data_IF_479925215022
#
_entry.id   IF_479925215022
#
_cell.length_a   1.000
_cell.length_b   1.000
_cell.length_c   1.000
_cell.angle_alpha   90.00
_cell.angle_beta   90.00
_cell.angle_gamma   90.00
#
_symmetry.space_group_name_H-M   'P 1'
#
loop_
_entity.id
_entity.type
_entity.pdbx_description
1 polymer ?
#
# COMPACT_ATOMS: atom_id res chain seq x y z
N UNK A 1 19.45 1.32 -34.25
CA UNK A 1 18.98 -0.27 -34.10
C UNK A 1 19.86 -1.19 -33.40
N UNK A 2 21.17 -0.79 -32.91
CA UNK A 2 22.31 -1.45 -32.22
C UNK A 2 22.33 -1.51 -30.55
N UNK A 3 21.81 -0.53 -30.18
CA UNK A 3 20.84 -0.18 -28.71
C UNK A 3 19.83 -0.74 -28.37
N UNK A 4 18.73 -0.51 -29.75
CA UNK A 4 17.27 -1.30 -29.24
C UNK A 4 17.67 -2.63 -29.96
N UNK A 5 18.85 -3.73 -30.17
CA UNK A 5 19.13 -4.75 -30.45
C UNK A 5 19.72 -5.44 -29.09
N UNK A 6 20.42 -4.36 -28.30
CA UNK A 6 21.05 -4.92 -26.57
C UNK A 6 20.07 -5.05 -25.96
N UNK A 7 19.19 -3.69 -25.75
CA UNK A 7 17.82 -4.02 -25.28
C UNK A 7 17.27 -5.16 -25.33
N UNK A 8 17.21 -5.52 -26.94
CA UNK A 8 16.01 -6.75 -27.18
C UNK A 8 16.66 -8.06 -27.05
N UNK A 9 18.07 -8.12 -26.55
CA UNK A 9 18.83 -9.29 -26.18
C UNK A 9 19.18 -9.04 -24.89
N UNK A 10 19.18 -8.03 -23.84
CA UNK A 10 18.34 -7.92 -22.92
C UNK A 10 16.71 -8.79 -22.97
N UNK A 11 16.26 -8.09 -23.41
CA UNK A 11 14.85 -8.76 -23.01
C UNK A 11 14.42 -9.72 -24.12
N UNK A 12 15.80 -10.41 -25.03
CA UNK A 12 15.56 -12.16 -25.26
C UNK A 12 16.37 -12.83 -23.78
N UNK A 13 17.27 -12.32 -23.06
CA UNK A 13 17.25 -13.21 -21.51
C UNK A 13 16.62 -13.14 -20.87
N UNK A 14 15.31 -12.34 -21.32
CA UNK A 14 14.03 -13.12 -20.53
C UNK A 14 13.35 -14.04 -20.89
N UNK A 15 13.41 -14.51 -22.21
CA UNK A 15 13.31 -15.88 -21.99
C UNK A 15 13.87 -17.21 -21.44
N UNK A 16 15.48 -16.97 -21.15
CA UNK A 16 15.51 -18.07 -19.91
C UNK A 16 15.22 -17.74 -18.52
N UNK A 17 14.50 -16.67 -18.41
CA UNK A 17 14.86 -16.07 -16.72
C UNK A 17 13.07 -15.37 -16.63
N UNK A 18 12.56 -15.30 -17.59
CA UNK A 18 11.71 -14.87 -17.86
C UNK A 18 10.33 -16.38 -17.89
N UNK A 19 10.98 -17.47 -18.44
CA UNK A 19 10.13 -18.55 -18.04
C UNK A 19 9.93 -19.25 -16.65
N UNK A 20 10.83 -18.71 -15.89
CA UNK A 20 10.67 -19.25 -14.58
C UNK A 20 9.31 -18.24 -13.97
N UNK A 21 9.18 -17.18 -14.62
CA UNK A 21 8.39 -16.38 -13.50
C UNK A 21 7.29 -16.84 -13.50
N UNK A 22 6.42 -17.48 -13.93
CA UNK A 22 4.83 -18.24 -13.62
C UNK A 22 5.02 -19.24 -12.65
N UNK A 23 6.15 -19.90 -12.46
CA UNK A 23 6.45 -20.41 -10.91
C UNK A 23 6.74 -19.16 -9.68
N UNK A 24 7.20 -17.94 -9.93
CA UNK A 24 7.36 -17.58 -8.86
C UNK A 24 5.86 -16.76 -8.57
N UNK A 25 5.74 -16.84 -9.47
CA UNK A 25 4.11 -15.82 -9.23
C UNK A 25 3.56 -17.26 -8.49
N UNK A 26 2.91 -18.69 -9.09
CA UNK A 26 2.60 -19.75 -7.99
C UNK A 26 2.90 -19.50 -6.77
N UNK A 27 4.21 -19.78 -6.62
CA UNK A 27 4.61 -19.76 -5.02
C UNK A 27 4.56 -18.22 -4.30
N UNK A 28 4.17 -17.32 -4.79
CA UNK A 28 3.61 -16.12 -4.49
C UNK A 28 2.07 -15.91 -3.92
N UNK A 29 1.55 -16.14 -4.79
CA UNK A 29 -0.17 -16.78 -5.03
C UNK A 29 -0.19 -17.53 -3.93
N UNK A 30 0.29 -19.07 -3.16
CA UNK A 30 0.21 -19.75 -1.85
C UNK A 30 0.72 -18.84 -1.05
N UNK A 31 1.93 -18.15 -0.99
CA UNK A 31 2.03 -17.15 0.15
C UNK A 31 1.17 -16.26 0.18
N UNK A 32 0.46 -15.64 -0.35
CA UNK A 32 -0.41 -14.44 -0.40
C UNK A 32 -1.72 -14.84 -0.23
N UNK A 33 -2.34 -15.93 -0.56
CA UNK A 33 -3.09 -16.76 0.10
C UNK A 33 -3.34 -17.25 1.56
N UNK A 34 -2.32 -17.51 2.49
CA UNK A 34 -1.74 -18.27 3.01
C UNK A 34 -1.65 -16.42 4.27
N UNK A 35 -1.31 -15.75 3.67
CA UNK A 35 -0.49 -14.36 4.61
C UNK A 35 -1.76 -13.40 5.06
N UNK A 36 -2.52 -13.19 3.78
CA UNK A 36 -3.55 -12.13 3.76
C UNK A 36 -4.79 -12.98 4.71
N UNK A 37 -5.36 -13.96 4.31
CA UNK A 37 -6.65 -14.12 4.95
C UNK A 37 -5.97 -14.72 6.05
N UNK A 38 -5.40 -15.07 7.03
CA UNK A 38 -4.52 -15.48 8.42
C UNK A 38 -4.70 -13.87 8.95
N UNK A 39 -4.39 -12.83 8.33
CA UNK A 39 -3.27 -11.48 8.90
C UNK A 39 -5.52 -10.78 8.92
N UNK A 40 -6.57 -10.96 7.78
CA UNK A 40 -7.45 -10.62 7.96
C UNK A 40 -8.29 -11.14 9.32
N UNK A 41 -8.30 -12.34 9.11
CA UNK A 41 -8.98 -13.32 10.55
C UNK A 41 -8.73 -12.74 11.80
N UNK A 42 -7.04 -13.06 12.05
CA UNK A 42 -6.27 -12.83 13.32
C UNK A 42 -6.73 -11.05 13.79
N UNK A 43 -6.84 -10.11 12.59
CA UNK A 43 -7.09 -8.81 12.47
C UNK A 43 -8.41 -8.37 13.12
N UNK A 44 -9.49 -9.56 12.72
CA UNK A 44 -11.10 -9.30 13.12
C UNK A 44 -11.25 -10.02 14.66
N UNK A 45 -10.20 -10.95 15.06
CA UNK A 45 -10.59 -11.36 16.09
C UNK A 45 -9.94 -10.22 17.05
N UNK A 46 -8.93 -9.64 17.07
CA UNK A 46 -8.54 -8.70 17.72
C UNK A 46 -9.67 -6.91 17.68
N UNK A 47 -10.03 -6.91 16.43
CA UNK A 47 -11.24 -5.97 16.71
C UNK A 47 -12.33 -6.15 17.31
N UNK A 48 -12.95 -7.39 16.86
CA UNK A 48 -13.75 -8.07 18.62
C UNK A 48 -13.59 -7.55 19.66
N UNK A 49 -12.27 -7.98 20.26
CA UNK A 49 -11.77 -7.68 21.65
C UNK A 49 -11.40 -6.35 22.23
N UNK A 50 -11.20 -5.48 20.86
CA UNK A 50 -10.10 -4.47 21.34
C UNK A 50 -8.96 -4.64 21.38
N UNK A 51 -8.50 -3.64 20.95
CA UNK A 51 -6.82 -3.45 21.79
C UNK A 51 -6.50 -1.91 21.10
N UNK A 52 -5.20 -1.60 22.10
CA UNK A 52 -4.49 -0.54 21.83
C UNK A 52 -5.40 0.50 22.52
N UNK A 53 -6.38 0.56 23.82
CA UNK A 53 -7.34 1.54 23.73
C UNK A 53 -8.35 1.63 23.28
N UNK A 54 -8.79 1.11 21.55
CA UNK A 54 -9.92 0.71 21.09
C UNK A 54 -10.60 -0.15 21.61
N UNK A 55 -12.38 0.40 22.33
CA UNK A 55 -12.78 -0.66 22.69
C UNK A 55 -13.48 -1.58 21.85
N UNK A 56 -13.62 -3.10 21.74
CA UNK A 56 -13.97 -4.39 20.58
C UNK A 56 -15.19 -4.06 20.41
N UNK A 57 -15.52 -4.23 19.37
CA UNK A 57 -16.91 -4.41 18.60
C UNK A 57 -17.89 -5.51 19.70
N UNK A 58 -17.31 -6.05 20.31
CA UNK A 58 -18.53 -7.25 20.57
C UNK A 58 -19.21 -8.06 19.70
N UNK A 59 -18.81 -7.98 18.62
CA UNK A 59 -19.68 -8.79 17.54
C UNK A 59 -19.15 -10.39 17.51
N UNK A 60 -19.82 -11.38 17.08
CA UNK A 60 -19.60 -12.76 16.48
C UNK A 60 -18.80 -12.74 15.11
N UNK A 61 -17.64 -13.87 15.34
CA UNK A 61 -17.15 -13.78 14.48
C UNK A 61 -17.73 -14.04 12.96
N UNK A 62 -17.70 -13.41 11.81
CA UNK A 62 -18.35 -13.55 10.92
C UNK A 62 -18.10 -14.80 9.95
N UNK A 63 -18.93 -15.41 9.17
CA UNK A 63 -18.74 -16.97 8.58
C UNK A 63 -17.70 -16.58 7.46
N UNK A 64 -17.33 -15.49 7.01
CA UNK A 64 -16.37 -15.12 5.76
C UNK A 64 -14.88 -15.13 6.40
N UNK A 65 -15.12 -14.59 7.88
CA UNK A 65 -13.82 -14.91 8.39
C UNK A 65 -13.34 -16.41 8.55
N UNK A 66 -13.94 -17.66 8.90
CA UNK A 66 -14.06 -18.54 9.05
C UNK A 66 -13.52 -19.23 7.61
N UNK A 67 -14.08 -18.68 6.44
CA UNK A 67 -13.60 -18.91 5.24
C UNK A 67 -12.55 -18.79 4.62
N UNK A 68 -11.67 -17.27 5.36
CA UNK A 68 -10.56 -16.99 4.82
C UNK A 68 -9.65 -17.84 6.00
N UNK A 69 -9.75 -18.02 6.59
CA UNK A 69 -8.85 -18.83 7.47
C UNK A 69 -8.62 -20.82 7.34
N UNK A 70 -9.64 -20.94 6.57
CA UNK A 70 -9.83 -22.45 5.75
C UNK A 70 -9.22 -21.93 4.89
N UNK A 71 -9.14 -21.07 3.96
CA UNK A 71 -8.00 -21.04 2.69
C UNK A 71 -6.84 -20.64 3.31
N UNK A 72 -6.24 -20.42 4.21
CA UNK A 72 -5.23 -19.93 5.00
C UNK A 72 -4.56 -21.54 5.61
N UNK A 73 -5.35 -21.86 6.08
CA UNK A 73 -4.55 -23.47 6.51
C UNK A 73 -4.22 -24.48 5.26
N UNK A 74 -5.39 -23.93 4.24
CA UNK A 74 -5.30 -25.13 3.14
C UNK A 74 -3.64 -24.63 2.28
N UNK A 75 -3.36 -22.54 1.99
CA UNK A 75 -2.08 -22.60 1.78
C UNK A 75 -0.78 -22.60 2.19
N UNK A 76 -1.04 -22.59 4.14
CA UNK A 76 0.13 -22.50 4.75
C UNK A 76 0.14 -23.64 4.55
N UNK A 77 -0.23 -24.62 4.61
CA UNK A 77 0.23 -26.14 4.63
C UNK A 77 0.79 -26.95 3.46
N UNK A 78 0.76 -26.31 2.32
CA UNK A 78 1.44 -26.38 1.06
C UNK A 78 3.06 -25.42 1.17
N UNK A 79 3.02 -24.37 1.40
CA UNK A 79 4.23 -23.17 2.42
C UNK A 79 4.59 -23.73 3.38
N UNK A 80 4.23 -24.82 3.94
CA UNK A 80 5.00 -25.35 5.73
C UNK A 80 5.72 -26.20 5.04
N UNK A 81 4.56 -27.19 4.42
CA UNK A 81 5.60 -28.72 3.51
C UNK A 81 6.48 -28.53 2.49
N UNK A 82 7.01 -27.03 1.89
CA UNK A 82 7.32 -26.83 1.08
C UNK A 82 8.95 -26.45 1.55
N UNK A 83 8.58 -25.74 2.74
CA UNK A 83 9.93 -25.55 4.06
C UNK A 83 10.99 -26.20 4.19
N UNK A 84 9.70 -27.85 4.95
CA UNK A 84 10.11 -28.92 5.34
C UNK A 84 10.59 -29.42 4.81
N UNK A 85 9.95 -30.10 3.59
CA UNK A 85 10.39 -31.31 2.13
C UNK A 85 10.84 -30.40 0.81
N UNK A 86 12.04 -29.21 1.18
CA UNK A 86 12.00 -28.96 -0.37
C UNK A 86 12.68 -29.56 -1.38
N UNK A 87 11.93 -30.05 -2.81
CA UNK A 87 12.16 -30.54 -3.95
C UNK A 87 13.09 -29.69 -5.07
N UNK A 88 13.74 -30.36 -5.86
CA UNK A 88 13.71 -29.91 -7.49
C UNK A 88 12.57 -29.86 -7.96
N UNK A 89 12.18 -29.55 -9.14
CA UNK A 89 11.27 -29.85 -9.92
C UNK A 89 11.47 -29.34 -11.23
N UNK A 90 10.89 -29.89 -12.17
CA UNK A 90 10.87 -29.54 -13.52
C UNK A 90 9.62 -29.24 -14.23
N UNK A 91 10.34 -27.98 -14.67
CA UNK A 91 8.39 -27.23 -14.77
C UNK A 91 8.58 -26.91 -16.41
N UNK A 92 7.41 -26.53 -16.75
CA UNK A 92 7.34 -26.28 -18.55
C UNK A 92 6.56 -25.25 -18.44
N UNK A 93 6.38 -24.68 -19.17
CA UNK A 93 5.60 -23.15 -19.55
C UNK A 93 5.27 -23.05 -21.04
N UNK A 94 3.85 -23.49 -21.46
CA UNK A 94 3.43 -23.10 -22.86
C UNK A 94 2.97 -21.76 -23.41
N UNK A 95 3.06 -20.77 -23.83
CA UNK A 95 2.90 -19.52 -23.97
C UNK A 95 1.33 -19.63 -24.92
N UNK A 96 0.16 -18.54 -24.39
CA UNK A 96 -1.30 -18.66 -24.70
C UNK A 96 -0.92 -17.74 -26.51
N UNK A 97 -1.46 -18.20 -27.00
CA UNK A 97 -1.16 -16.77 -28.53
C UNK A 97 -2.81 -17.54 -29.03
N UNK A 98 -3.20 -16.02 -29.34
CA UNK A 98 -4.44 -15.67 -29.88
C UNK A 98 -4.05 -15.50 -31.38
N UNK A 99 -5.10 -16.02 -31.76
CA UNK A 99 -5.35 -15.92 -33.55
C UNK A 99 -6.48 -15.73 -34.02
N UNK A 100 -7.16 -15.13 -34.82
CA UNK A 100 -8.83 -14.77 -35.15
C UNK A 100 -8.64 -15.70 -36.47
N UNK A 101 -9.68 -16.48 -36.38
CA UNK A 101 -10.05 -17.71 -37.78
C UNK A 101 -11.10 -17.53 -37.87
N UNK A 102 -11.64 -16.66 -38.85
CA UNK A 102 -12.84 -16.26 -39.56
C UNK A 102 -13.42 -14.89 -38.32
N UNK A 103 -14.47 -15.14 -37.51
CA UNK A 103 -15.65 -14.65 -36.74
C UNK A 103 -14.85 -14.59 -35.62
N UNK A 104 -14.21 -15.49 -34.96
CA UNK A 104 -13.35 -16.24 -34.00
C UNK A 104 -12.23 -15.60 -33.32
N UNK A 105 -12.03 -15.74 -32.19
CA UNK A 105 -11.16 -15.65 -31.76
C UNK A 105 -10.98 -16.86 -31.17
N UNK A 106 -9.60 -17.45 -31.55
CA UNK A 106 -9.11 -18.87 -30.71
C UNK A 106 -7.78 -18.51 -30.01
N UNK A 107 -7.59 -18.93 -28.67
CA UNK A 107 -6.66 -18.90 -27.56
C UNK A 107 -6.26 -20.14 -27.83
N UNK A 108 -4.87 -20.64 -28.35
CA UNK A 108 -4.26 -21.98 -28.22
C UNK A 108 -3.26 -21.86 -27.96
N UNK A 109 -2.59 -23.18 -27.10
CA UNK A 109 -0.87 -23.19 -26.05
C UNK A 109 -0.26 -23.39 -27.44
N UNK A 110 0.80 -22.43 -27.49
CA UNK A 110 2.09 -22.75 -28.91
C UNK A 110 2.84 -23.78 -28.29
N UNK A 111 2.60 -25.09 -28.54
CA UNK A 111 3.48 -25.79 -27.86
C UNK A 111 5.22 -25.85 -28.57
N UNK A 112 5.49 -24.79 -29.32
CA UNK A 112 6.56 -25.36 -30.00
C UNK A 112 7.56 -23.98 -29.47
N UNK A 113 6.58 -23.16 -28.33
CA UNK A 113 7.43 -22.21 -27.91
C UNK A 113 7.16 -22.73 -26.26
N UNK A 114 7.18 -23.75 -25.56
CA UNK A 114 7.19 -24.28 -24.61
C UNK A 114 8.27 -24.45 -23.94
N UNK A 115 8.84 -23.33 -22.97
CA UNK A 115 9.76 -23.71 -22.45
C UNK A 115 9.71 -24.02 -21.08
N UNK A 116 10.89 -24.80 -21.06
CA UNK A 116 11.29 -25.90 -19.83
C UNK A 116 12.35 -25.48 -18.82
N UNK A 117 12.16 -25.52 -17.13
CA UNK A 117 12.81 -24.71 -16.34
C UNK A 117 12.82 -25.55 -15.15
N UNK A 118 14.27 -25.16 -14.51
CA UNK A 118 13.92 -26.29 -13.22
C UNK A 118 14.31 -24.94 -12.46
N UNK A 119 13.62 -25.46 -10.94
CA UNK A 119 13.19 -24.66 -9.72
C UNK A 119 13.11 -25.30 -8.38
N UNK A 120 13.26 -24.57 -7.82
CA UNK A 120 13.18 -25.03 -6.06
C UNK A 120 11.97 -24.80 -5.64
N UNK A 121 11.55 -25.64 -4.57
CA UNK A 121 9.97 -25.09 -4.15
C UNK A 121 10.33 -24.69 -3.00
N UNK A 122 11.02 -24.87 -2.39
CA UNK A 122 11.90 -23.83 -1.28
C UNK A 122 13.20 -23.26 -1.40
N UNK A 123 13.45 -21.69 -1.33
CA UNK A 123 15.11 -21.36 -1.47
C UNK A 123 14.81 -19.93 -0.51
N UNK A 124 15.61 -19.42 0.14
CA UNK A 124 15.92 -18.15 1.15
C UNK A 124 15.24 -16.92 0.13
N UNK A 125 15.99 -16.06 -1.34
CA UNK A 125 15.59 -15.52 -2.15
C UNK A 125 14.27 -15.82 -1.80
N UNK A 126 13.26 -16.85 -2.20
CA UNK A 126 12.44 -16.53 -2.05
C UNK A 126 11.52 -15.87 -0.89
N UNK A 127 12.16 -15.33 0.00
CA UNK A 127 11.49 -14.53 1.33
C UNK A 127 11.25 -13.01 0.50
N UNK A 128 12.17 -12.65 -0.88
CA UNK A 128 11.85 -11.57 -1.66
C UNK A 128 10.49 -11.67 -2.33
N UNK A 129 10.24 -12.71 -2.57
CA UNK A 129 8.45 -12.71 -2.77
C UNK A 129 7.33 -11.89 -1.75
N UNK A 130 7.63 -12.14 -0.89
CA UNK A 130 6.95 -11.35 0.38
C UNK A 130 6.58 -10.41 0.31
N UNK A 131 7.93 -9.09 -0.36
CA UNK A 131 7.87 -7.96 -0.82
C UNK A 131 6.66 -7.15 -1.65
N UNK A 132 6.60 -8.28 -2.66
CA UNK A 132 5.09 -8.01 -3.49
C UNK A 132 4.08 -8.06 -2.57
N UNK A 133 3.95 -8.95 -1.85
CA UNK A 133 2.86 -8.68 -0.63
C UNK A 133 2.81 -7.57 0.16
N UNK A 134 3.46 -7.33 0.60
CA UNK A 134 4.21 -6.13 1.65
C UNK A 134 3.39 -4.73 1.56
N UNK A 135 3.51 -4.13 0.56
CA UNK A 135 2.73 -2.91 0.12
C UNK A 135 1.21 -3.23 0.52
N UNK A 136 0.49 -4.22 0.67
CA UNK A 136 -0.98 -4.42 0.89
C UNK A 136 -1.05 -3.99 3.01
N UNK A 137 -0.62 -4.60 3.11
CA UNK A 137 -0.69 -4.05 3.97
C UNK A 137 -0.08 -2.79 5.08
N UNK A 138 1.58 -2.80 4.42
CA UNK A 138 1.95 -1.54 4.48
C UNK A 138 0.69 -0.06 4.56
N UNK A 139 0.30 0.11 3.16
CA UNK A 139 -0.16 0.68 2.61
C UNK A 139 -2.05 1.05 3.69
N UNK A 140 -2.53 -0.16 4.23
CA UNK A 140 -3.47 -0.30 5.51
C UNK A 140 -2.97 0.35 6.83
N UNK A 141 -1.62 0.26 7.28
CA UNK A 141 -1.27 1.29 8.34
C UNK A 141 -1.18 2.93 8.22
N UNK A 142 0.32 2.89 7.31
CA UNK A 142 -0.34 4.31 6.51
C UNK A 142 -1.76 5.22 6.44
N UNK A 143 -2.49 4.23 5.27
CA UNK A 143 -3.61 5.11 5.19
C UNK A 143 -4.24 5.26 6.05
N UNK A 144 -4.71 4.63 7.01
CA UNK A 144 -5.07 4.55 8.97
C UNK A 144 -4.20 5.22 9.70
N UNK A 145 -2.99 5.54 9.62
CA UNK A 145 -2.20 6.47 10.81
C UNK A 145 -3.02 7.95 11.47
N UNK A 146 -3.60 8.51 10.59
CA UNK A 146 -4.05 9.64 11.07
C UNK A 146 -5.76 9.43 11.29
N UNK A 147 -6.37 8.76 10.49
CA UNK A 147 -7.83 8.53 10.58
C UNK A 147 -8.02 7.74 12.13
N UNK A 148 -9.27 8.24 12.79
CA UNK A 148 -10.31 8.15 13.92
C UNK A 148 -10.48 5.84 13.82
N UNK A 149 -10.79 5.53 14.84
CA UNK A 149 -10.60 4.23 15.29
C UNK A 149 -11.83 3.34 14.75
N UNK A 150 -12.60 4.28 13.83
CA UNK A 150 -13.46 3.41 12.58
C UNK A 150 -12.59 2.61 11.55
N UNK A 151 -11.38 3.01 11.34
CA UNK A 151 -10.54 2.37 10.64
C UNK A 151 -9.48 1.35 11.31
N UNK A 152 -10.23 1.24 12.53
CA UNK A 152 -9.27 0.46 13.73
C UNK A 152 -8.94 -1.09 13.05
N UNK A 153 -9.83 -1.85 12.49
CA UNK A 153 -9.94 -3.11 11.88
C UNK A 153 -8.64 -2.94 10.76
N UNK A 154 -8.72 -2.09 9.92
CA UNK A 154 -7.37 -1.80 8.71
C UNK A 154 -5.73 -1.81 9.16
N UNK A 155 -6.06 -1.01 10.47
CA UNK A 155 -5.01 -0.82 11.14
C UNK A 155 -4.35 -1.69 11.30
N UNK A 156 -4.96 -2.87 12.37
CA UNK A 156 -4.46 -3.96 13.17
C UNK A 156 -4.14 -5.08 11.96
N UNK A 157 -5.15 -5.05 10.87
CA UNK A 157 -4.81 -6.00 9.72
C UNK A 157 -3.51 -5.69 9.13
N UNK A 158 -3.21 -4.47 8.40
CA UNK A 158 -1.85 -4.33 8.34
C UNK A 158 -0.53 -4.52 9.22
N UNK A 159 -0.62 -4.18 10.40
CA UNK A 159 0.21 -4.39 11.71
C UNK A 159 0.42 -6.02 11.63
N UNK A 160 -0.72 -6.91 11.59
CA UNK A 160 -0.55 -8.30 11.72
C UNK A 160 -0.20 -8.48 10.25
N UNK A 161 -0.23 -8.07 9.50
CA UNK A 161 0.17 -9.15 8.06
C UNK A 161 1.40 -8.55 7.89
N UNK A 162 2.50 -7.54 8.44
CA UNK A 162 3.78 -7.07 8.09
C UNK A 162 4.63 -8.14 9.12
N UNK A 163 4.03 -8.41 10.58
CA UNK A 163 4.11 -9.70 11.06
C UNK A 163 4.11 -10.79 10.82
N UNK A 164 2.92 -11.08 10.29
CA UNK A 164 2.79 -12.65 9.88
C UNK A 164 4.40 -12.86 8.59
N UNK A 165 4.20 -11.84 7.09
CA UNK A 165 5.33 -11.57 6.21
C UNK A 165 6.59 -11.86 6.77
N UNK A 166 7.28 -11.06 8.22
CA UNK A 166 8.13 -11.56 8.47
C UNK A 166 8.55 -12.37 9.22
N UNK A 167 7.53 -13.27 10.13
CA UNK A 167 7.65 -14.85 10.68
C UNK A 167 7.83 -15.53 9.57
N UNK A 168 6.93 -15.05 8.10
CA UNK A 168 7.00 -16.67 6.99
C UNK A 168 9.10 -15.78 6.26
N UNK A 169 9.31 -14.82 6.26
CA UNK A 169 10.85 -14.62 5.84
C UNK A 169 11.30 -15.40 7.00
N UNK A 170 11.04 -15.47 8.32
CA UNK A 170 12.44 -15.87 9.27
C UNK A 170 12.08 -17.19 9.44
N UNK A 171 10.45 -17.98 9.33
CA UNK A 171 10.99 -19.40 9.04
C UNK A 171 11.66 -20.01 8.26
N UNK A 172 11.48 -19.39 6.89
CA UNK A 172 12.01 -19.50 5.59
C UNK A 172 14.01 -20.07 6.08
N UNK A 173 13.87 -18.53 6.10
CA UNK A 173 15.92 -18.11 6.67
C UNK A 173 16.02 -19.97 7.96
N UNK A 174 15.16 -19.58 9.00
CA UNK A 174 15.34 -20.53 9.68
C UNK A 174 15.62 -22.11 9.12
N UNK A 175 14.80 -22.43 8.32
CA UNK A 175 14.79 -23.51 7.38
C UNK A 175 15.95 -24.11 7.14
N UNK A 176 16.28 -22.67 5.93
CA UNK A 176 17.15 -23.05 5.15
C UNK A 176 18.68 -22.89 6.08
N UNK A 177 19.29 -22.55 6.20
CA UNK A 177 20.15 -21.99 7.28
C UNK A 177 20.83 -22.94 8.68
N UNK A 178 19.48 -22.48 9.55
CA UNK A 178 19.29 -23.62 10.68
C UNK A 178 19.04 -25.24 10.88
N UNK A 179 18.16 -25.48 10.47
CA UNK A 179 17.66 -26.40 10.03
C UNK A 179 18.32 -27.60 8.82
N UNK A 180 18.29 -26.92 8.01
CA UNK A 180 19.58 -27.56 6.50
C UNK A 180 18.42 -28.02 5.72
N UNK A 181 16.90 -27.75 5.66
CA UNK A 181 15.95 -28.54 4.97
C UNK A 181 16.61 -28.26 3.28
N UNK A 182 16.43 -29.29 2.49
CA UNK A 182 16.63 -29.51 1.22
C UNK A 182 17.61 -29.30 0.60
N UNK A 183 19.28 -28.93 1.40
CA UNK A 183 20.22 -28.86 1.49
C UNK A 183 20.83 -30.07 0.52
N UNK A 184 20.43 -31.17 0.88
CA UNK A 184 20.97 -32.32 0.49
C UNK A 184 20.39 -32.62 -0.85
N UNK A 185 18.86 -32.35 -1.32
CA UNK A 185 18.51 -32.47 -2.73
C UNK A 185 18.95 -31.47 -3.76
N UNK A 186 19.59 -30.27 -3.57
CA UNK A 186 20.42 -29.30 -3.85
C UNK A 186 21.67 -30.12 -4.45
N UNK A 187 22.73 -30.59 -3.27
CA UNK A 187 24.02 -31.32 -3.33
C UNK A 187 23.62 -32.53 -4.01
N UNK A 188 23.01 -33.31 -4.65
CA UNK A 188 22.82 -34.19 -5.36
C UNK A 188 22.76 -33.91 -6.63
N UNK A 189 22.03 -32.84 -7.32
CA UNK A 189 21.81 -32.18 -8.41
C UNK A 189 23.26 -31.60 -8.70
N UNK A 190 23.72 -31.01 -7.71
CA UNK A 190 24.71 -30.77 -8.75
C UNK A 190 25.98 -31.11 -8.47
N UNK A 191 26.10 -32.38 -8.10
CA UNK A 191 26.94 -33.34 -8.26
C UNK A 191 26.73 -33.76 -9.84
N UNK A 192 25.45 -33.87 -10.32
CA UNK A 192 25.04 -34.22 -11.72
C UNK A 192 25.26 -33.14 -12.58
N UNK A 193 25.29 -32.28 -12.52
CA UNK A 193 25.25 -31.05 -13.43
C UNK A 193 26.74 -30.26 -13.48
N UNK A 194 28.04 -31.04 -12.47
CA UNK A 194 29.36 -30.73 -12.31
C UNK A 194 29.47 -28.98 -11.87
N UNK A 195 28.41 -28.49 -11.38
CA UNK A 195 28.43 -26.81 -11.45
C UNK A 195 28.92 -26.61 -9.41
N UNK A 196 28.98 -26.07 -9.38
CA UNK A 196 29.15 -25.83 -7.44
C UNK A 196 27.52 -24.89 -6.99
N UNK A 197 27.20 -25.32 -5.71
CA UNK A 197 25.74 -25.23 -5.17
C UNK A 197 25.51 -23.91 -5.00
N UNK A 198 26.79 -22.55 -5.20
CA UNK A 198 26.51 -21.18 -5.05
C UNK A 198 26.21 -20.95 -6.49
N UNK A 199 26.48 -21.93 -7.84
CA UNK A 199 25.94 -20.98 -8.69
C UNK A 199 24.86 -21.77 -9.17
N UNK A 200 24.70 -22.67 -9.19
CA UNK A 200 23.37 -23.22 -8.97
C UNK A 200 21.57 -22.54 -8.23
N UNK A 201 22.22 -22.30 -7.50
CA UNK A 201 21.34 -21.30 -6.55
C UNK A 201 21.20 -19.99 -7.09
N UNK A 202 22.27 -19.63 -7.35
CA UNK A 202 22.18 -18.38 -7.87
C UNK A 202 21.54 -17.77 -9.32
N UNK A 203 21.66 -18.72 -10.37
CA UNK A 203 20.96 -18.76 -11.63
C UNK A 203 19.37 -19.65 -11.71
N UNK A 204 19.17 -19.98 -10.63
CA UNK A 204 17.77 -21.20 -10.76
C UNK A 204 17.10 -20.11 -9.78
N UNK A 205 17.71 -19.99 -8.35
CA UNK A 205 16.57 -18.84 -7.56
C UNK A 205 16.79 -17.54 -7.07
N UNK A 206 18.04 -17.03 -7.04
CA UNK A 206 18.51 -15.72 -6.35
C UNK A 206 18.49 -14.68 -8.10
N UNK A 207 18.89 -14.99 -9.10
CA UNK A 207 18.66 -14.28 -10.20
C UNK A 207 16.85 -13.46 -10.71
N UNK A 208 16.12 -14.91 -10.98
CA UNK A 208 15.06 -14.72 -11.55
C UNK A 208 14.37 -14.05 -10.40
N UNK A 209 14.67 -14.19 -9.30
CA UNK A 209 13.94 -13.47 -8.03
C UNK A 209 13.86 -11.75 -7.85
N UNK A 210 15.39 -11.66 -8.10
CA UNK A 210 15.93 -10.41 -8.40
C UNK A 210 15.21 -9.34 -9.62
N UNK A 211 15.44 -10.28 -10.58
CA UNK A 211 14.65 -9.52 -11.72
C UNK A 211 13.45 -9.30 -11.55
N UNK A 212 12.86 -10.35 -11.13
CA UNK A 212 11.15 -10.14 -11.08
C UNK A 212 10.77 -9.03 -9.79
N UNK A 213 11.75 -8.68 -9.09
CA UNK A 213 11.78 -7.69 -7.82
C UNK A 213 11.70 -5.80 -8.67
N UNK A 214 13.11 -6.09 -9.20
CA UNK A 214 13.34 -5.03 -10.23
C UNK A 214 12.33 -4.20 -11.07
N UNK A 215 11.90 -5.36 -11.62
CA UNK A 215 10.80 -5.67 -12.59
C UNK A 215 9.52 -4.56 -12.32
N UNK A 216 9.20 -5.77 -11.27
CA UNK A 216 7.63 -5.47 -10.78
C UNK A 216 7.90 -3.65 -10.07
N UNK A 217 9.27 -3.58 -8.61
CA UNK A 217 9.13 -2.31 -8.24
C UNK A 217 8.89 -0.87 -9.44
N UNK A 218 10.51 -1.11 -10.39
CA UNK A 218 10.27 -0.10 -11.20
C UNK A 218 8.59 0.30 -12.02
N UNK A 219 8.25 -1.14 -12.46
CA UNK A 219 6.99 -0.53 -12.80
C UNK A 219 5.97 0.50 -12.42
N UNK A 220 5.89 -0.16 -10.85
CA UNK A 220 5.06 0.38 -10.27
C UNK A 220 5.35 1.93 -9.45
N UNK A 221 6.76 2.14 -9.05
CA UNK A 221 7.43 3.15 -8.12
C UNK A 221 7.62 4.32 -9.08
N UNK A 222 8.26 3.90 -10.23
CA UNK A 222 8.43 5.29 -11.20
C UNK A 222 7.40 5.97 -11.44
N UNK A 223 6.09 5.49 -11.88
CA UNK A 223 5.36 6.60 -12.48
C UNK A 223 4.30 7.17 -11.31
N UNK A 224 4.44 6.46 -10.06
CA UNK A 224 3.90 6.92 -8.78
C UNK A 224 4.85 7.81 -7.98
N UNK A 225 6.10 7.73 -8.27
CA UNK A 225 7.59 8.52 -8.32
C UNK A 225 6.78 10.01 -8.79
N UNK A 226 7.07 9.64 -10.51
CA UNK A 226 6.82 10.81 -11.23
C UNK A 226 5.47 11.61 -10.93
N UNK A 227 4.23 11.03 -10.48
CA UNK A 227 3.01 11.49 -10.16
C UNK A 227 3.11 12.41 -8.85
N UNK A 228 3.78 11.74 -7.63
CA UNK A 228 4.01 12.74 -6.49
C UNK A 228 5.01 14.24 -6.89
N UNK A 229 5.49 13.99 -7.54
CA UNK A 229 6.73 14.77 -7.78
C UNK A 229 5.99 15.89 -8.59
N UNK A 230 5.07 15.57 -10.25
CA UNK A 230 4.61 16.17 -10.56
C UNK A 230 3.58 17.16 -9.43
N UNK A 231 2.96 16.12 -8.33
CA UNK A 231 1.88 17.47 -8.19
C UNK A 231 2.68 17.91 -6.64
N UNK A 232 3.42 17.98 -6.59
CA UNK A 232 4.31 18.82 -5.26
C UNK A 232 4.65 20.05 -6.22
N UNK A 233 5.15 19.61 -7.61
CA UNK A 233 5.55 20.66 -7.93
C UNK A 233 4.30 21.67 -8.90
N UNK A 234 3.38 20.84 -8.87
CA UNK A 234 1.80 21.62 -8.99
C UNK A 234 0.98 22.76 -7.66
N UNK A 235 1.88 22.27 -6.75
CA UNK A 235 1.44 22.73 -5.27
C UNK A 235 2.39 24.11 -5.47
N UNK A 236 2.93 23.71 -5.18
CA UNK A 236 4.74 24.60 -5.26
C UNK A 236 4.30 26.15 -6.14
N UNK A 237 3.88 25.91 -7.02
CA UNK A 237 3.51 26.96 -7.91
C UNK A 237 2.59 27.71 -7.48
N UNK A 238 1.33 27.36 -6.89
CA UNK A 238 -0.10 27.80 -6.66
C UNK A 238 0.69 28.96 -5.93
N UNK A 239 -0.69 30.20 -5.98
CA UNK A 239 -0.29 31.30 -4.81
C UNK A 239 -0.61 31.42 -3.68
N UNK A 240 0.20 32.14 -2.85
CA UNK A 240 -0.29 31.93 -0.88
C UNK A 240 -1.29 32.76 -1.37
N UNK A 241 -2.66 32.05 -0.07
CA UNK A 241 -3.70 32.93 -0.27
C UNK A 241 -3.32 33.93 0.80
N UNK A 242 -4.11 35.01 -0.20
CA UNK A 242 -4.77 36.92 0.96
C UNK A 242 -5.97 36.97 0.81
N UNK A 243 -6.53 37.64 1.65
CA UNK A 243 -7.52 38.43 2.07
C UNK A 243 -7.89 38.71 0.97
N UNK A 244 -9.28 38.73 0.51
CA UNK A 244 -9.71 39.30 -1.13
C UNK A 244 -9.89 38.48 -1.92
N UNK A 245 -9.32 37.38 -1.66
CA UNK A 245 -8.97 35.88 -2.49
C UNK A 245 -10.22 35.39 -2.63
N UNK A 246 -11.43 35.94 -1.68
CA UNK A 246 -13.01 35.26 -2.03
C UNK A 246 -13.33 35.60 -3.08
N UNK A 247 -13.20 36.07 -4.07
CA UNK A 247 -13.60 37.02 -5.40
C UNK A 247 -12.50 35.35 -6.58
N UNK A 248 -11.75 35.03 -6.04
CA UNK A 248 -11.56 33.32 -6.64
C UNK A 248 -11.76 32.39 -6.02
N UNK A 249 -12.98 32.37 -5.61
CA UNK A 249 -14.03 31.45 -5.00
C UNK A 249 -13.70 30.17 -6.36
N UNK A 250 -13.28 29.21 -5.87
CA UNK A 250 -13.20 27.72 -6.37
C UNK A 250 -12.09 27.89 -7.41
N UNK A 251 -10.57 28.07 -6.64
CA UNK A 251 -9.66 28.17 -7.17
C UNK A 251 -7.95 27.18 -5.84
N UNK A 252 -6.97 26.97 -6.11
CA UNK A 252 -6.66 26.15 -5.22
C UNK A 252 -5.53 27.67 -5.00
N UNK A 253 -4.86 27.46 -3.64
CA UNK A 253 -3.92 28.38 -3.24
C UNK A 253 -3.20 26.91 -1.97
N UNK A 254 -1.44 27.99 -1.72
CA UNK A 254 -1.32 27.45 -0.42
C UNK A 254 -1.99 28.45 0.56
N UNK A 255 -1.87 27.86 2.03
CA UNK A 255 -1.87 28.94 2.95
C UNK A 255 -0.73 28.51 4.05
N UNK A 256 0.15 29.16 4.03
CA UNK A 256 1.35 29.00 4.73
C UNK A 256 1.16 30.86 5.99
N UNK A 257 1.16 30.77 7.27
CA UNK A 257 1.11 31.41 8.07
C UNK A 257 1.13 30.34 9.78
N UNK A 258 1.06 31.66 10.77
CA UNK A 258 0.72 31.02 11.95
C UNK A 258 -0.76 30.35 12.12
N UNK A 259 -0.66 29.38 13.36
CA UNK A 259 -1.56 28.42 14.02
C UNK A 259 -2.42 30.48 15.14
N UNK A 260 -3.06 30.82 15.01
CA UNK A 260 -4.05 31.65 15.42
C UNK A 260 -4.98 31.18 16.70
N UNK A 261 -5.03 29.69 16.81
CA UNK A 261 -5.83 29.22 18.02
C UNK A 261 -5.47 27.55 17.65
N UNK A 262 -6.33 27.17 18.50
CA UNK A 262 -6.15 25.97 18.07
C UNK A 262 -7.44 25.17 17.46
N UNK A 263 -6.98 23.56 17.13
CA UNK A 263 -8.24 23.29 15.77
C UNK A 263 -9.01 22.74 16.75
N UNK A 264 -10.55 22.84 15.78
CA UNK A 264 -11.49 22.28 16.14
C UNK A 264 -11.87 21.59 15.80
N UNK A 265 -12.71 20.48 15.94
CA UNK A 265 -13.21 19.29 15.75
C UNK A 265 -14.93 18.78 15.73
N UNK A 266 -15.42 18.29 14.58
CA UNK A 266 -17.10 18.20 14.52
C UNK A 266 -16.86 16.83 14.40
N UNK A 267 -18.20 16.53 14.77
CA UNK A 267 -18.76 14.76 14.75
C UNK A 267 -19.96 15.06 14.72
N UNK A 268 -21.08 15.77 14.29
CA UNK A 268 -22.52 16.14 14.14
C UNK A 268 -23.17 14.81 14.44
N UNK A 269 -22.74 13.91 14.23
CA UNK A 269 -23.55 12.11 14.22
C UNK A 269 -22.83 11.95 15.12
N UNK A 270 -21.84 12.72 16.28
CA UNK A 270 -20.87 11.54 17.66
C UNK A 270 -19.46 10.82 16.70
N UNK A 271 -19.04 11.19 18.01
CA UNK A 271 -17.89 10.17 16.87
C UNK A 271 -17.37 9.03 16.94
N UNK A 272 -18.00 8.46 16.95
CA UNK A 272 -18.58 6.95 17.08
C UNK A 272 -17.81 6.38 17.60
N UNK A 273 -16.86 4.97 17.46
CA UNK A 273 -16.26 4.15 18.21
C UNK A 273 -15.00 4.41 19.07
N UNK A 274 -14.40 4.41 19.89
CA UNK A 274 -12.87 5.25 20.28
C UNK A 274 -12.84 6.93 20.35
N UNK A 275 -14.13 7.46 20.50
CA UNK A 275 -14.51 8.75 21.06
C UNK A 275 -13.29 9.44 20.01
N UNK A 276 -12.68 9.53 18.84
CA UNK A 276 -12.36 10.42 17.82
C UNK A 276 -12.27 10.06 16.19
N UNK A 277 -13.51 9.74 15.92
CA UNK A 277 -14.30 10.17 14.73
C UNK A 277 -14.69 11.22 14.13
N UNK A 278 -14.07 12.34 13.74
CA UNK A 278 -14.55 13.66 13.22
C UNK A 278 -14.80 13.72 11.78
N UNK A 279 -15.87 14.40 11.49
CA UNK A 279 -16.60 14.18 10.64
C UNK A 279 -16.42 15.59 9.47
N UNK A 280 -15.60 16.56 10.52
CA UNK A 280 -15.28 17.98 9.86
C UNK A 280 -13.90 18.25 11.06
N UNK A 281 -13.57 19.15 10.55
CA UNK A 281 -12.26 20.24 11.20
C UNK A 281 -11.74 21.48 10.88
N UNK A 282 -11.42 22.35 11.69
CA UNK A 282 -10.72 23.39 10.90
C UNK A 282 -10.01 24.20 12.03
N UNK A 283 -9.26 25.22 11.49
CA UNK A 283 -8.12 26.25 12.62
C UNK A 283 -7.91 27.36 11.92
N UNK A 284 -7.71 28.57 12.58
CA UNK A 284 -7.65 29.57 12.52
C UNK A 284 -5.94 29.78 11.83
N UNK A 285 -5.68 30.68 11.29
CA UNK A 285 -4.56 30.73 10.64
C UNK A 285 -4.34 32.15 10.45
N UNK A 286 -3.16 32.92 11.32
CA UNK A 286 -2.71 34.35 10.86
C UNK A 286 -2.16 34.56 9.84
N UNK A 287 -2.36 35.16 8.54
CA UNK A 287 -1.35 35.31 7.25
C UNK A 287 -0.34 36.23 7.74
N UNK A 288 0.91 36.18 6.58
CA UNK A 288 1.70 37.28 6.71
C UNK A 288 1.30 38.57 6.40
N UNK A 289 0.44 38.57 5.03
CA UNK A 289 0.69 39.36 4.31
C UNK A 289 -0.65 40.29 5.22
N UNK A 290 -0.95 40.15 6.48
CA UNK A 290 -2.37 40.57 7.25
C UNK A 290 -3.51 39.48 6.71
N UNK A 291 -4.52 39.83 7.99
CA UNK A 291 -5.37 39.39 8.13
C UNK A 291 -5.34 37.46 8.36
N UNK A 292 -6.84 36.74 7.96
CA UNK A 292 -6.63 34.93 8.82
C UNK A 292 -7.50 34.84 7.45
N UNK A 293 -6.88 33.45 7.23
CA UNK A 293 -7.49 32.50 6.68
C UNK A 293 -7.87 30.95 8.08
N UNK A 294 -9.39 30.54 7.15
CA UNK A 294 -10.06 29.97 8.49
C UNK A 294 -10.15 29.00 7.03
N UNK A 295 -8.76 27.74 7.80
CA UNK A 295 -8.94 26.43 7.31
C UNK A 295 -10.15 25.47 7.63
N UNK A 296 -10.44 24.42 6.90
CA UNK A 296 -11.51 23.58 6.69
C UNK A 296 -11.33 22.33 6.32
N UNK A 297 -11.30 21.43 7.23
CA UNK A 297 -11.63 19.86 6.23
C UNK A 297 -12.86 18.92 6.46
N UNK A 298 -12.68 18.29 5.57
CA UNK A 298 -14.45 17.29 5.65
C UNK A 298 -13.66 16.06 4.85
N UNK A 299 -14.69 15.37 6.28
CA UNK A 299 -14.61 14.05 6.13
C UNK A 299 -13.78 13.39 5.52
N UNK A 300 -13.23 13.04 4.24
CA UNK A 300 -11.93 12.34 4.05
C UNK A 300 -10.98 12.95 4.25
N UNK A 301 -11.09 14.73 4.24
CA UNK A 301 -10.05 15.48 4.52
C UNK A 301 -9.43 15.74 5.94
N UNK A 302 -10.19 15.17 6.70
CA UNK A 302 -10.04 14.89 7.95
C UNK A 302 -8.46 14.53 8.73
N UNK A 303 -8.01 13.41 7.90
CA UNK A 303 -7.32 12.80 8.60
C UNK A 303 -5.63 13.17 7.60
N UNK A 304 -6.02 14.33 6.48
CA UNK A 304 -5.13 14.80 5.98
C UNK A 304 -4.91 16.12 6.66
N UNK A 305 -5.73 16.82 7.02
CA UNK A 305 -5.66 17.87 8.45
C UNK A 305 -5.32 17.53 9.79
N UNK A 306 -5.25 16.21 10.37
CA UNK A 306 -4.69 15.63 11.63
C UNK A 306 -3.32 15.64 10.84
N UNK A 307 -2.52 14.91 10.00
CA UNK A 307 -1.32 14.95 9.39
C UNK A 307 -0.68 16.77 9.37
N UNK A 308 -1.30 17.39 8.58
CA UNK A 308 -0.85 19.07 8.85
C UNK A 308 -1.02 19.17 10.24
N UNK A 309 -1.72 18.91 11.31
CA UNK A 309 -1.54 19.38 12.48
C UNK A 309 -0.32 18.91 13.20
N UNK A 310 -0.01 17.65 12.85
CA UNK A 310 1.03 17.06 13.28
C UNK A 310 2.10 17.37 12.96
N UNK A 311 2.60 18.07 11.59
CA UNK A 311 3.77 18.46 10.71
C UNK A 311 3.95 19.71 11.29
N UNK A 312 3.26 20.53 11.91
CA UNK A 312 3.22 22.03 12.39
C UNK A 312 4.28 22.26 13.30
N UNK A 313 5.44 23.07 12.74
CA UNK A 313 6.75 23.41 13.64
C UNK A 313 6.49 24.87 13.96
N UNK A 314 6.59 25.17 15.06
CA UNK A 314 6.94 26.44 15.81
C UNK A 314 5.98 27.71 14.89
N UNK A 315 4.68 26.96 15.60
CA UNK A 315 3.18 27.46 15.02
C UNK A 315 2.95 27.50 13.48
N UNK A 316 3.75 27.29 12.58
CA UNK A 316 3.44 27.85 11.50
C UNK A 316 3.00 26.73 10.55
N UNK A 317 2.01 26.66 9.75
CA UNK A 317 1.13 25.77 8.64
C UNK A 317 1.90 25.79 7.99
N UNK A 318 2.01 24.93 7.05
CA UNK A 318 2.28 24.95 5.63
C UNK A 318 1.43 24.04 4.54
N UNK A 319 0.17 24.59 3.73
CA UNK A 319 -0.63 23.61 3.60
C UNK A 319 -1.34 24.21 2.15
N UNK A 320 -1.80 23.38 1.45
CA UNK A 320 -3.01 23.99 0.23
C UNK A 320 -4.18 23.31 0.76
N UNK A 321 -5.35 24.24 -0.03
CA UNK A 321 -6.72 24.00 -0.06
C UNK A 321 -7.43 24.95 -1.32
N UNK A 322 -8.51 24.85 -1.12
CA UNK A 322 -9.55 25.06 -2.24
C UNK A 322 -10.46 26.44 -1.65
N UNK A 323 -9.94 27.33 -2.04
CA UNK A 323 -10.90 28.80 -1.64
C UNK A 323 -12.25 28.56 -1.91
N UNK A 324 -13.32 29.06 -0.51
CA UNK A 324 -14.68 28.85 -0.70
C UNK A 324 -15.44 29.95 -0.47
N UNK A 325 -16.53 30.26 -1.10
CA UNK A 325 -17.10 31.97 -0.82
C UNK A 325 -18.27 32.10 0.51
N UNK A 326 -18.46 30.48 0.75
CA UNK A 326 -19.41 30.34 2.08
C UNK A 326 -19.29 28.68 2.55
N UNK A 327 -20.11 28.34 3.52
CA UNK A 327 -20.04 27.08 3.83
C UNK A 327 -21.39 27.16 3.43
N UNK A 328 -21.81 25.78 2.80
CA UNK A 328 -23.07 25.30 2.83
C UNK A 328 -23.77 24.34 3.35
N UNK A 329 -25.20 24.54 3.64
CA UNK A 329 -26.01 23.67 4.32
C UNK A 329 -25.56 22.29 4.12
N UNK A 330 -25.03 22.05 3.49
CA UNK A 330 -24.64 20.36 3.44
C UNK A 330 -23.54 19.91 4.11
N UNK A 331 -22.70 20.91 4.36
CA UNK A 331 -21.52 21.03 4.71
C UNK A 331 -21.66 21.15 6.31
N UNK A 332 -22.42 21.72 6.70
CA UNK A 332 -23.38 22.27 8.18
C UNK A 332 -24.02 20.95 8.61
N UNK A 333 -24.62 20.05 7.84
CA UNK A 333 -25.38 19.18 8.39
C UNK A 333 -24.97 18.07 8.36
N UNK A 334 -23.72 17.32 7.22
CA UNK A 334 -23.25 16.39 7.30
C UNK A 334 -21.19 16.58 8.37
N UNK A 335 -20.89 17.28 8.08
CA UNK A 335 -19.78 17.78 8.68
C UNK A 335 -19.99 18.44 10.16
N UNK A 336 -20.64 19.00 10.02
CA UNK A 336 -20.82 19.68 11.31
C UNK A 336 -20.09 20.72 11.15
N UNK A 337 -19.80 21.31 10.21
CA UNK A 337 -18.87 23.07 10.55
C UNK A 337 -19.83 24.11 10.89
N UNK A 338 -19.67 24.70 12.40
CA UNK A 338 -19.87 25.95 13.06
C UNK A 338 -19.12 26.66 13.06
N UNK A 339 -19.15 27.53 12.17
CA UNK A 339 -18.27 29.08 12.00
C UNK A 339 -18.14 29.56 13.76
N UNK A 340 -18.91 29.64 14.39
CA UNK A 340 -19.15 30.26 15.84
C UNK A 340 -18.14 29.93 16.76
N UNK A 341 -17.80 29.16 16.57
CA UNK A 341 -16.57 27.91 17.23
C UNK A 341 -15.19 28.84 17.03
N UNK A 342 -15.69 29.57 15.89
CA UNK A 342 -14.35 30.54 16.05
C UNK A 342 -13.95 32.36 16.51
N UNK A 343 -13.63 33.08 16.44
CA UNK A 343 -13.16 34.22 16.96
C UNK A 343 -14.12 35.17 15.89
N UNK A 344 -14.76 36.04 16.46
CA UNK A 344 -15.30 36.76 14.69
C UNK A 344 -14.09 37.48 13.93
N UNK A 345 -14.07 37.35 12.21
CA UNK A 345 -12.94 38.25 11.58
C UNK A 345 -12.30 39.07 12.07
N UNK A 346 -10.84 39.27 11.78
CA UNK A 346 -10.24 40.69 11.97
C UNK A 346 -10.54 41.67 11.15
N UNK A 347 -9.70 42.72 11.97
CA UNK A 347 -10.28 44.11 10.87
C UNK A 347 -9.86 43.61 9.38
N UNK A 348 -8.41 42.91 9.44
CA UNK A 348 -8.01 42.99 8.27
C UNK A 348 -8.57 41.94 6.90
N UNK A 349 -9.85 41.09 7.50
CA UNK A 349 -10.31 40.20 7.15
C UNK A 349 -10.27 38.62 6.89
N UNK A 350 -11.08 37.83 7.09
CA UNK A 350 -11.12 35.97 7.07
C UNK A 350 -11.33 35.60 5.38
N UNK A 351 -10.06 34.77 4.95
CA UNK A 351 -10.86 33.92 3.79
C UNK A 351 -10.62 32.50 4.31
N UNK A 352 -11.63 32.10 3.68
CA UNK A 352 -12.28 30.16 3.94
C UNK A 352 -11.51 29.70 3.12
N UNK A 353 -10.76 28.72 3.60
CA UNK A 353 -10.01 27.30 2.80
C UNK A 353 -10.31 26.09 2.82
N UNK A 354 -11.00 25.33 1.94
CA UNK A 354 -11.16 23.66 2.48
C UNK A 354 -9.90 23.04 1.61
N UNK A 355 -9.24 22.67 2.70
CA UNK A 355 -8.38 21.52 2.72
C UNK A 355 -8.64 20.05 1.74
N UNK A 356 -8.01 20.24 0.64
CA UNK A 356 -8.37 19.38 -0.55
C UNK A 356 -7.15 19.47 -1.37
N UNK A 357 -6.57 18.45 -2.32
CA UNK A 357 -5.74 18.08 -3.22
C UNK A 357 -6.27 18.70 -4.60
N UNK A 358 -5.37 19.22 -6.13
CA UNK A 358 -6.04 19.69 -6.94
C UNK A 358 -5.56 18.93 -7.80
#
# INVERSE_FOLDING_TARGET
MRVLQFIWRGVLAFDRIGSRIPQLIQMWLVELFFALPLSFFIAKVIDIRGAFGVPGTGESMPGIFWGALAVALVAGFFYVRGLVRPRVVQGSWTPMVKADVGDFTVLAGNRSWTAHYIYLTSHPSYALLLLLTAPIPATMVLATENNGDSTFYFRVAGFVGLIVLALMAVARLLAWYVFRFGRSALDKQTAEVGLSQRRLGWEIAWKPVLMLMVVIYAIVAIPLGWMFWQQQRTIDALPVVAVGDDSQAGHYRRVEGRLAGEPVYWAPNGTGRGGNNYAGAGVLVDLPAGGEALLLAESLSVPDFVGVMKDVRDDTVHTQGKVIDDVTDDQIEYYGFDLGDFPAPSADGRVMVLLSYP
#
